data_IF_259766200717
#
_entry.id   IF_259766200717
#
_cell.length_a   1.000
_cell.length_b   1.000
_cell.length_c   1.000
_cell.angle_alpha   90.00
_cell.angle_beta   90.00
_cell.angle_gamma   90.00
#
_symmetry.space_group_name_H-M   'P 1'
#
loop_
_entity.id
_entity.type
_entity.pdbx_description
1 polymer ?
#
# COMPACT_ATOMS: atom_id res chain seq x y z
N UNK A 1 5.08 9.32 5.62
CA UNK A 1 5.29 8.16 4.35
C UNK A 1 5.51 6.78 4.63
N UNK A 2 6.64 7.01 4.93
CA UNK A 2 7.40 5.65 5.49
C UNK A 2 6.39 4.45 6.46
N UNK A 3 6.13 5.66 7.17
CA UNK A 3 5.26 4.83 8.27
C UNK A 3 3.68 3.95 7.77
N UNK A 4 3.25 4.17 6.01
CA UNK A 4 2.18 3.51 5.99
C UNK A 4 2.27 2.74 4.81
N UNK A 5 3.87 2.35 4.42
CA UNK A 5 4.42 1.33 3.32
C UNK A 5 5.13 0.33 3.97
N UNK A 6 4.69 -0.66 3.75
CA UNK A 6 5.12 -2.14 3.75
C UNK A 6 5.70 -2.95 2.60
N UNK A 7 6.69 -4.04 3.46
CA UNK A 7 7.23 -5.10 2.79
C UNK A 7 6.86 -6.32 3.23
N UNK A 8 6.42 -7.29 2.39
CA UNK A 8 6.38 -8.98 2.66
C UNK A 8 7.74 -9.24 2.96
N UNK A 9 7.98 -10.25 3.47
CA UNK A 9 9.47 -10.80 3.80
C UNK A 9 9.37 -12.08 4.05
N UNK A 10 10.10 -13.06 3.19
CA UNK A 10 10.21 -14.21 3.48
C UNK A 10 11.23 -15.13 3.94
N UNK A 11 12.01 -15.17 4.84
CA UNK A 11 13.47 -15.29 5.41
C UNK A 11 13.86 -13.90 4.84
N UNK A 12 15.12 -13.71 4.37
CA UNK A 12 16.14 -12.27 3.90
C UNK A 12 15.58 -11.68 2.56
N UNK A 13 14.11 -12.29 2.02
CA UNK A 13 13.74 -11.98 0.77
C UNK A 13 12.79 -11.21 0.86
N UNK A 14 12.72 -10.05 0.25
CA UNK A 14 11.27 -9.08 -0.01
C UNK A 14 10.85 -9.69 -0.99
N UNK A 15 9.57 -10.44 -0.87
CA UNK A 15 8.52 -10.84 -1.90
C UNK A 15 7.62 -10.07 -2.20
N UNK A 16 7.00 -9.07 -1.96
CA UNK A 16 6.03 -7.90 -1.99
C UNK A 16 6.39 -6.60 -1.10
N UNK A 17 5.56 -5.62 -1.57
CA UNK A 17 5.32 -4.39 -1.53
C UNK A 17 4.22 -3.38 -1.66
N UNK A 18 3.74 -2.70 -0.77
CA UNK A 18 2.99 -1.46 -0.85
C UNK A 18 3.35 -0.33 -0.18
N UNK A 19 3.12 0.82 -1.47
CA UNK A 19 3.35 1.95 -0.77
C UNK A 19 2.31 2.20 -1.09
N UNK A 20 2.57 4.01 -0.01
CA UNK A 20 1.40 5.36 0.11
C UNK A 20 2.31 5.97 0.03
N UNK A 21 1.70 6.67 -1.01
CA UNK A 21 2.21 8.47 -1.57
C UNK A 21 1.08 9.06 -1.20
N UNK A 22 2.00 10.22 -0.73
CA UNK A 22 1.03 11.72 -0.34
C UNK A 22 0.72 11.94 -1.86
N UNK A 23 -0.41 12.81 -1.92
CA UNK A 23 -1.10 13.16 -2.83
C UNK A 23 -1.95 14.56 -2.57
N UNK A 24 -2.18 15.70 -3.61
CA UNK A 24 -2.86 16.97 -2.89
C UNK A 24 -3.40 17.52 -4.44
N UNK A 25 -4.47 17.43 -4.67
CA UNK A 25 -5.33 17.95 -5.71
C UNK A 25 -6.21 19.41 -5.09
N UNK A 26 -5.23 21.10 -5.07
CA UNK A 26 -5.73 21.81 -4.80
C UNK A 26 -5.64 21.75 -2.74
N UNK A 27 -7.07 22.54 -2.74
CA UNK A 27 -7.15 22.05 -1.11
C UNK A 27 -7.26 20.82 -0.20
N UNK A 28 -7.51 19.61 -1.18
CA UNK A 28 -7.64 18.32 -0.64
C UNK A 28 -5.97 17.38 -0.60
N UNK A 29 -6.15 16.77 0.48
CA UNK A 29 -5.14 15.93 0.70
C UNK A 29 -5.80 14.53 0.69
N UNK A 30 -4.73 13.39 0.74
CA UNK A 30 -5.17 11.87 0.49
C UNK A 30 -3.92 11.17 0.15
N UNK A 31 -3.79 10.23 0.58
CA UNK A 31 -3.02 9.01 0.19
C UNK A 31 -3.30 8.09 -0.97
N UNK A 32 -2.07 8.18 -1.97
CA UNK A 32 -2.17 7.16 -2.82
C UNK A 32 -2.15 5.80 -2.39
N UNK A 33 -2.65 4.41 -2.74
CA UNK A 33 -1.47 3.27 -2.69
C UNK A 33 -1.65 2.69 -4.37
N UNK A 34 -0.23 2.81 -4.09
CA UNK A 34 0.95 2.27 -5.68
C UNK A 34 2.13 2.82 -5.40
N UNK A 35 3.00 1.51 -5.89
CA UNK A 35 2.58 0.53 -6.29
C UNK A 35 2.50 -0.57 -5.49
N UNK A 36 1.30 -1.88 -5.81
CA UNK A 36 1.18 -3.05 -4.68
C UNK A 36 1.96 -4.14 -5.69
N UNK A 37 2.88 -4.71 -5.51
CA UNK A 37 3.58 -5.70 -6.13
C UNK A 37 3.63 -6.89 -4.98
N UNK A 38 3.72 -8.43 -6.02
CA UNK A 38 3.83 -9.33 -5.26
C UNK A 38 5.00 -10.34 -6.04
N UNK A 39 5.87 -11.11 -5.70
CA UNK A 39 6.49 -11.32 -7.28
C UNK A 39 5.79 -12.70 -7.63
N UNK A 40 6.16 -13.07 -8.56
CA UNK A 40 4.88 -14.09 -9.46
C UNK A 40 5.12 -15.11 -8.78
N UNK A 41 5.94 -16.13 -8.49
CA UNK A 41 6.18 -17.05 -7.64
C UNK A 41 5.43 -17.02 -6.18
N UNK A 42 4.67 -15.95 -5.96
CA UNK A 42 3.74 -15.96 -4.45
C UNK A 42 2.53 -14.96 -4.88
N UNK A 43 2.09 -14.78 -6.02
CA UNK A 43 0.61 -14.77 -6.21
C UNK A 43 0.01 -15.54 -5.84
N UNK A 44 -1.09 -14.97 -6.18
CA UNK A 44 -2.74 -15.65 -5.69
C UNK A 44 -2.49 -16.50 -4.26
N UNK A 45 -1.46 -16.28 -3.41
CA UNK A 45 -1.34 -16.56 -1.75
C UNK A 45 -1.97 -15.71 -0.74
N UNK A 46 -2.80 -14.49 -1.58
CA UNK A 46 -3.35 -13.39 -1.03
C UNK A 46 -2.41 -12.22 0.33
N UNK A 47 -1.20 -12.38 -0.81
CA UNK A 47 -0.26 -11.49 0.39
C UNK A 47 -0.32 -9.95 0.06
N UNK A 48 -0.70 -10.15 -1.31
CA UNK A 48 -1.07 -8.25 -1.67
C UNK A 48 -2.31 -7.97 -0.65
N UNK A 49 -3.73 -8.33 -0.72
CA UNK A 49 -4.55 -8.01 -0.02
C UNK A 49 -4.20 -7.68 1.68
N UNK A 50 -3.13 -8.52 2.10
CA UNK A 50 -2.92 -8.68 3.55
C UNK A 50 -2.33 -7.24 3.63
N UNK A 51 -1.23 -7.06 2.62
CA UNK A 51 -0.56 -5.49 2.28
C UNK A 51 -1.34 -4.37 2.55
N UNK A 52 -2.47 -4.28 1.78
CA UNK A 52 -3.22 -3.31 1.36
C UNK A 52 -4.14 -3.27 2.94
N UNK A 53 -4.51 -4.06 3.54
CA UNK A 53 -5.20 -3.78 4.83
C UNK A 53 -4.59 -3.42 5.83
N UNK A 54 -3.36 -4.16 5.97
CA UNK A 54 -1.76 -3.22 7.00
C UNK A 54 -1.95 -2.18 6.66
N UNK A 55 -1.97 -1.28 5.33
CA UNK A 55 -1.49 0.07 4.96
C UNK A 55 -2.55 0.54 5.39
N UNK A 56 -3.92 0.35 4.92
CA UNK A 56 -4.96 0.85 5.09
C UNK A 56 -5.18 1.05 6.72
N UNK A 57 -5.20 0.10 7.50
CA UNK A 57 -4.90 0.45 9.13
C UNK A 57 -4.09 1.25 9.63
N UNK A 58 -2.86 1.63 9.02
CA UNK A 58 -2.02 2.44 9.25
C UNK A 58 -2.40 3.68 8.61
N UNK A 59 -2.61 3.60 7.53
CA UNK A 59 -3.45 5.07 7.21
C UNK A 59 -4.59 5.60 8.05
N UNK A 60 -5.46 4.68 8.70
CA UNK A 60 -6.43 5.52 9.45
C UNK A 60 -5.96 5.79 11.12
N UNK A 61 -4.98 4.84 11.32
CA UNK A 61 -3.75 5.55 12.60
C UNK A 61 -3.70 6.75 12.71
N UNK A 62 -3.01 6.68 11.23
CA UNK A 62 -2.19 8.44 11.17
C UNK A 62 -3.27 9.56 10.64
N UNK A 63 -4.37 9.52 10.87
CA UNK A 63 -5.28 10.04 10.10
C UNK A 63 -6.00 10.72 8.67
N UNK A 64 -5.32 9.54 7.78
CA UNK A 64 -4.89 10.20 6.61
C UNK A 64 -6.73 10.16 6.30
N UNK A 65 -6.94 11.55 5.47
CA UNK A 65 -8.54 11.75 5.30
C UNK A 65 -8.64 10.85 4.24
N UNK A 66 -8.27 10.66 3.19
CA UNK A 66 -8.89 9.62 2.25
C UNK A 66 -7.29 9.03 2.03
N UNK A 67 -7.85 7.64 1.24
CA UNK A 67 -7.15 6.80 0.72
C UNK A 67 -7.53 6.67 -0.97
N UNK A 68 -7.00 6.55 -2.10
CA UNK A 68 -7.22 6.54 -3.14
C UNK A 68 -6.51 5.42 -4.09
N UNK A 69 -7.16 4.42 -4.91
CA UNK A 69 -6.35 3.25 -5.89
C UNK A 69 -7.04 4.04 -7.11
N UNK A 70 -5.82 4.39 -8.14
CA UNK A 70 -5.24 4.21 -9.44
C UNK A 70 -5.57 2.84 -10.64
N UNK A 71 -6.92 2.49 -10.86
CA UNK A 71 -7.04 1.49 -11.35
C UNK A 71 -7.00 1.71 -13.34
N UNK A 72 -6.77 1.31 -13.75
CA UNK A 72 -6.48 1.31 -15.39
C UNK A 72 -8.08 0.66 -15.39
N UNK A 73 -8.09 0.94 -16.97
CA UNK A 73 -9.16 0.24 -18.10
C UNK A 73 -10.04 -1.19 -18.00
#
# INVERSE_FOLDING_TARGET
ERAMSFVAVDGDTVIASVRMTRVAAGAGRAMMLGPLAVRPAFKNLGIGRRLVAIALEAAVKAGAPAVILVGDE
#
